data_IF_903802795095
#
_entry.id   IF_903802795095
#
_cell.length_a   1.000
_cell.length_b   1.000
_cell.length_c   1.000
_cell.angle_alpha   90.00
_cell.angle_beta   90.00
_cell.angle_gamma   90.00
#
_symmetry.space_group_name_H-M   'P 1'
#
loop_
_entity.id
_entity.type
_entity.pdbx_description
1 polymer ?
#
# COMPACT_ATOMS: atom_id res chain seq x y z
N UNK A 1 -14.21 -27.96 -35.37
CA UNK A 1 -15.47 -29.17 -35.94
C UNK A 1 -15.65 -27.84 -36.64
N UNK A 2 -16.09 -28.58 -38.01
CA UNK A 2 -16.76 -27.21 -39.12
C UNK A 2 -18.08 -27.66 -39.23
N UNK A 3 -19.48 -26.45 -38.69
CA UNK A 3 -20.55 -26.59 -39.32
C UNK A 3 -21.05 -25.43 -39.70
N UNK A 4 -21.13 -25.48 -41.21
CA UNK A 4 -21.52 -24.34 -41.78
C UNK A 4 -22.86 -24.55 -42.59
N UNK A 5 -23.72 -23.56 -41.76
CA UNK A 5 -24.93 -23.55 -42.29
C UNK A 5 -25.26 -22.51 -42.92
N UNK A 6 -25.09 -22.90 -44.39
CA UNK A 6 -26.08 -21.53 -44.89
C UNK A 6 -27.20 -21.59 -45.55
N UNK A 7 -27.99 -20.61 -44.92
CA UNK A 7 -29.79 -20.80 -45.32
C UNK A 7 -29.34 -19.14 -46.11
N UNK A 8 -29.85 -19.43 -47.34
CA UNK A 8 -30.03 -18.45 -48.01
C UNK A 8 -32.02 -18.36 -48.38
N UNK A 9 -32.44 -18.25 -47.47
CA UNK A 9 -34.13 -18.12 -48.40
C UNK A 9 -33.80 -16.73 -48.93
N UNK A 10 -33.82 -16.86 -50.25
CA UNK A 10 -34.02 -15.83 -51.68
C UNK A 10 -35.39 -16.31 -52.09
N UNK A 11 -36.54 -15.52 -51.10
CA UNK A 11 -37.50 -15.65 -52.00
C UNK A 11 -37.68 -14.96 -53.23
N UNK A 12 -37.13 -15.30 -54.35
CA UNK A 12 -37.63 -14.87 -55.22
C UNK A 12 -39.00 -15.18 -55.64
N UNK A 13 -39.89 -14.16 -55.35
CA UNK A 13 -41.45 -13.94 -56.02
C UNK A 13 -41.43 -13.74 -57.89
N UNK A 14 -40.46 -15.15 -58.39
CA UNK A 14 -40.83 -14.87 -59.60
C UNK A 14 -42.65 -14.77 -60.07
N UNK A 15 -43.07 -13.56 -60.63
CA UNK A 15 -44.06 -13.40 -61.28
C UNK A 15 -43.78 -13.46 -62.33
N UNK A 16 -44.24 -15.20 -62.85
CA UNK A 16 -44.23 -15.56 -64.66
C UNK A 16 -45.36 -14.20 -65.13
N UNK A 17 -44.71 -13.47 -65.89
CA UNK A 17 -45.43 -13.25 -66.66
C UNK A 17 -46.65 -14.25 -67.66
N UNK A 18 -47.91 -14.71 -67.10
CA UNK A 18 -48.52 -15.17 -68.37
C UNK A 18 -48.40 -15.27 -69.60
N UNK A 19 -47.80 -15.66 -69.80
CA UNK A 19 -47.23 -15.74 -71.58
C UNK A 19 -49.19 -16.37 -72.08
N UNK A 20 -49.86 -15.79 -72.36
CA UNK A 20 -51.16 -15.94 -73.07
C UNK A 20 -51.03 -16.31 -74.30
N UNK A 21 -50.94 -17.63 -74.51
CA UNK A 21 -50.52 -17.49 -76.16
C UNK A 21 -51.81 -17.03 -76.94
N UNK A 22 -51.85 -16.35 -77.79
CA UNK A 22 -52.43 -15.69 -78.94
C UNK A 22 -53.09 -16.19 -79.48
N UNK A 23 -54.24 -16.77 -79.42
CA UNK A 23 -54.78 -17.02 -80.34
C UNK A 23 -56.03 -16.22 -80.74
N UNK A 24 -55.36 -15.60 -81.84
CA UNK A 24 -56.19 -14.83 -82.51
C UNK A 24 -57.60 -15.07 -82.99
N UNK A 25 -58.64 -14.75 -82.12
CA UNK A 25 -59.97 -14.47 -82.67
C UNK A 25 -60.55 -14.05 -84.14
N UNK A 26 -61.50 -14.53 -84.26
CA UNK A 26 -61.96 -14.35 -86.05
C UNK A 26 -62.23 -13.03 -86.03
N UNK A 27 -62.15 -12.38 -86.96
CA UNK A 27 -61.90 -11.23 -87.51
C UNK A 27 -63.18 -9.99 -86.71
N UNK A 28 -64.45 -10.80 -86.37
CA UNK A 28 -65.41 -9.53 -86.40
C UNK A 28 -65.28 -9.67 -84.74
N UNK A 29 -64.43 -10.31 -83.89
CA UNK A 29 -64.78 -9.79 -82.46
C UNK A 29 -63.28 -8.60 -81.96
N UNK A 30 -62.72 -8.22 -82.96
CA UNK A 30 -61.73 -7.37 -82.85
C UNK A 30 -62.31 -5.93 -82.04
N UNK A 31 -63.40 -5.50 -82.24
CA UNK A 31 -63.67 -4.20 -81.42
C UNK A 31 -63.51 -3.95 -80.35
N UNK A 32 -63.80 -5.24 -79.38
CA UNK A 32 -64.43 -5.55 -78.40
C UNK A 32 -63.25 -5.54 -77.07
N UNK A 33 -62.24 -5.96 -77.97
CA UNK A 33 -60.62 -6.05 -76.96
C UNK A 33 -59.85 -4.20 -76.88
N UNK A 34 -60.14 -3.65 -77.77
CA UNK A 34 -59.70 -1.97 -77.55
C UNK A 34 -59.75 -0.71 -76.53
N UNK A 35 -60.45 -1.44 -75.77
CA UNK A 35 -60.29 -1.44 -74.44
C UNK A 35 -58.94 -1.37 -73.79
N UNK A 36 -57.84 -1.15 -73.73
CA UNK A 36 -57.10 -1.52 -72.55
C UNK A 36 -57.02 -0.14 -71.84
N UNK A 37 -57.26 -0.62 -70.46
CA UNK A 37 -56.79 -0.24 -68.75
C UNK A 37 -55.85 -0.65 -68.50
N UNK A 38 -55.11 0.43 -68.93
CA UNK A 38 -53.63 0.54 -69.16
C UNK A 38 -52.77 0.89 -67.59
N UNK A 39 -53.54 0.70 -66.55
CA UNK A 39 -53.55 1.21 -65.22
C UNK A 39 -54.03 0.57 -64.46
N UNK A 40 -53.70 -0.33 -62.92
CA UNK A 40 -54.47 -0.76 -62.18
C UNK A 40 -54.71 0.44 -60.95
N UNK A 41 -56.00 0.53 -60.87
CA UNK A 41 -56.37 1.22 -59.60
C UNK A 41 -55.61 0.75 -58.82
N UNK A 42 -55.27 1.27 -57.72
CA UNK A 42 -55.37 0.61 -56.20
C UNK A 42 -55.20 1.91 -55.30
N UNK A 43 -56.29 2.00 -54.73
CA UNK A 43 -56.21 3.02 -53.54
C UNK A 43 -55.82 2.82 -52.10
N UNK A 44 -54.64 1.46 -51.96
CA UNK A 44 -53.85 1.58 -51.02
C UNK A 44 -52.88 2.83 -51.18
N UNK A 45 -52.49 3.85 -50.19
CA UNK A 45 -51.04 4.59 -50.40
C UNK A 45 -50.30 3.66 -49.94
N UNK A 46 -49.44 4.00 -50.67
CA UNK A 46 -48.12 3.22 -50.54
C UNK A 46 -47.29 3.21 -49.43
N UNK A 47 -47.49 1.85 -48.32
CA UNK A 47 -47.10 1.89 -47.47
C UNK A 47 -45.52 2.80 -47.04
N UNK A 48 -45.47 4.00 -46.47
CA UNK A 48 -44.87 4.46 -46.19
C UNK A 48 -43.80 3.05 -45.41
N UNK A 49 -41.90 3.96 -45.82
CA UNK A 49 -40.90 2.76 -45.07
C UNK A 49 -41.29 2.88 -43.09
N UNK A 50 -41.90 1.58 -42.87
CA UNK A 50 -41.66 1.58 -41.28
C UNK A 50 -40.47 1.66 -40.92
N UNK A 51 -40.01 2.58 -40.31
CA UNK A 51 -38.80 2.89 -39.16
C UNK A 51 -38.97 1.31 -38.27
N UNK A 52 -37.38 0.69 -38.33
CA UNK A 52 -37.09 0.11 -38.24
C UNK A 52 -36.95 0.28 -36.08
N UNK A 53 -37.10 -1.03 -35.70
CA UNK A 53 -37.55 -0.33 -33.99
C UNK A 53 -36.38 -0.63 -33.24
N UNK A 54 -35.68 -1.32 -33.94
CA UNK A 54 -34.01 -2.73 -33.21
C UNK A 54 -33.16 -1.28 -33.61
N UNK A 55 -32.80 -0.04 -32.61
CA UNK A 55 -31.76 0.64 -33.21
C UNK A 55 -30.16 0.11 -33.20
N UNK A 56 -29.97 -1.33 -32.57
CA UNK A 56 -28.80 -1.88 -32.52
C UNK A 56 -28.49 -2.47 -33.80
N UNK A 57 -29.38 -2.57 -34.68
CA UNK A 57 -29.46 -3.76 -35.54
C UNK A 57 -27.98 -3.96 -36.09
N UNK A 58 -27.37 -5.48 -36.14
CA UNK A 58 -26.16 -5.33 -36.71
C UNK A 58 -25.16 -4.85 -36.12
N UNK A 59 -25.18 -3.97 -34.84
CA UNK A 59 -23.78 -3.54 -34.50
C UNK A 59 -23.17 -4.49 -32.87
N UNK A 60 -22.04 -4.57 -33.21
CA UNK A 60 -21.11 -5.43 -32.13
C UNK A 60 -20.01 -4.38 -32.21
N UNK A 61 -19.08 -4.24 -31.01
CA UNK A 61 -18.49 -3.59 -31.06
C UNK A 61 -17.22 -4.30 -30.91
N UNK A 62 -17.27 -6.30 -29.93
CA UNK A 62 -15.63 -7.30 -30.36
C UNK A 62 -16.07 -7.42 -32.22
N UNK A 63 -16.84 -7.55 -32.77
CA UNK A 63 -16.89 -8.17 -34.33
C UNK A 63 -16.37 -6.63 -35.48
N UNK A 64 -16.21 -5.28 -34.50
CA UNK A 64 -15.91 -4.11 -34.87
C UNK A 64 -17.16 -4.19 -36.13
N UNK A 65 -18.12 -4.26 -35.81
CA UNK A 65 -19.25 -4.47 -37.45
C UNK A 65 -19.21 -2.57 -37.67
N UNK A 66 -19.07 -2.04 -36.37
CA UNK A 66 -19.14 -0.33 -37.02
C UNK A 66 -20.70 0.15 -36.22
N UNK A 67 -20.60 1.14 -36.95
CA UNK A 67 -22.19 1.94 -36.99
C UNK A 67 -22.86 1.11 -37.98
N UNK A 68 -23.98 1.40 -38.75
CA UNK A 68 -24.69 0.46 -39.51
C UNK A 68 -25.60 1.10 -40.72
N UNK A 69 -25.13 0.82 -41.37
CA UNK A 69 -24.96 1.51 -43.23
C UNK A 69 -26.05 2.32 -43.00
N UNK A 70 -27.18 2.88 -42.32
CA UNK A 70 -27.94 3.91 -42.22
C UNK A 70 -27.70 4.70 -41.22
N UNK A 71 -27.05 4.76 -40.52
CA UNK A 71 -26.48 5.63 -39.52
C UNK A 71 -25.48 6.20 -39.62
N UNK A 72 -25.65 7.79 -39.64
CA UNK A 72 -24.56 9.07 -40.07
C UNK A 72 -24.34 9.35 -38.63
N UNK A 73 -23.14 9.19 -38.25
CA UNK A 73 -22.97 10.01 -37.62
C UNK A 73 -22.24 11.84 -37.94
N UNK A 74 -21.70 12.94 -36.89
CA UNK A 74 -20.99 13.74 -37.46
C UNK A 74 -19.96 13.56 -36.88
N UNK A 75 -19.18 12.46 -36.14
CA UNK A 75 -18.17 11.90 -35.90
C UNK A 75 -18.16 10.85 -36.56
N UNK A 76 -16.51 10.66 -37.29
CA UNK A 76 -16.17 9.40 -38.09
C UNK A 76 -15.18 8.90 -37.14
N UNK A 77 -15.27 6.96 -37.71
CA UNK A 77 -14.27 6.13 -36.96
C UNK A 77 -12.60 7.26 -37.09
N UNK A 78 -12.35 7.53 -39.04
CA UNK A 78 -11.47 8.36 -39.00
C UNK A 78 -10.95 9.79 -38.06
N UNK A 79 -11.69 10.35 -37.90
CA UNK A 79 -11.71 11.84 -36.83
C UNK A 79 -11.44 11.12 -35.17
N UNK A 80 -11.69 9.96 -34.74
CA UNK A 80 -11.28 9.34 -33.85
C UNK A 80 -9.81 9.92 -33.39
N UNK A 81 -9.63 10.85 -31.75
CA UNK A 81 -8.11 10.69 -31.36
C UNK A 81 -7.46 9.33 -31.01
N UNK A 82 -6.33 9.45 -31.50
CA UNK A 82 -5.29 8.29 -31.40
C UNK A 82 -4.75 8.47 -29.55
N UNK A 83 -5.09 7.78 -28.88
CA UNK A 83 -4.50 7.75 -27.41
C UNK A 83 -3.11 7.91 -27.64
N UNK A 84 -2.25 8.57 -26.55
CA UNK A 84 -0.94 8.20 -26.39
C UNK A 84 -0.75 7.20 -25.91
N UNK A 85 -0.59 6.00 -26.42
CA UNK A 85 0.09 4.66 -25.89
C UNK A 85 1.20 4.22 -24.97
N UNK A 86 2.21 5.05 -25.41
CA UNK A 86 3.60 4.87 -24.99
C UNK A 86 3.25 5.87 -23.60
N UNK A 87 4.42 5.17 -22.77
CA UNK A 87 4.36 5.69 -21.32
C UNK A 87 5.21 6.67 -21.31
N UNK A 88 6.57 6.78 -22.12
CA UNK A 88 7.33 7.40 -21.91
C UNK A 88 7.02 9.28 -23.23
N UNK A 89 5.49 8.99 -23.45
CA UNK A 89 4.87 10.13 -24.18
C UNK A 89 3.92 10.93 -23.10
N UNK A 90 3.82 10.17 -21.77
CA UNK A 90 3.22 10.58 -21.19
C UNK A 90 3.83 11.82 -19.98
N UNK A 91 2.93 12.75 -19.71
CA UNK A 91 3.26 13.48 -18.11
C UNK A 91 4.15 12.52 -17.11
N UNK A 92 5.33 13.06 -16.89
CA UNK A 92 5.89 12.06 -15.31
C UNK A 92 4.68 12.40 -14.72
N UNK A 93 4.70 12.04 -13.22
CA UNK A 93 3.94 12.24 -11.75
C UNK A 93 5.63 12.48 -10.92
N UNK A 94 5.17 13.93 -10.80
CA UNK A 94 6.39 14.31 -9.49
C UNK A 94 5.87 13.42 -8.21
N UNK A 95 6.69 13.24 -7.66
CA UNK A 95 6.07 12.31 -6.66
C UNK A 95 7.46 12.47 -5.49
N UNK A 96 7.06 12.93 -3.93
CA UNK A 96 7.74 13.07 -3.11
C UNK A 96 8.63 12.41 -2.95
N UNK A 97 10.06 12.96 -2.60
CA UNK A 97 11.18 11.78 -2.56
C UNK A 97 11.38 11.62 -1.08
N UNK A 98 10.50 12.20 -0.42
CA UNK A 98 10.47 11.58 0.96
C UNK A 98 8.96 10.69 1.38
N UNK A 99 8.58 10.41 0.60
CA UNK A 99 7.56 9.65 0.73
C UNK A 99 7.25 8.37 1.68
N UNK A 100 6.55 8.04 2.66
CA UNK A 100 6.36 7.52 3.79
C UNK A 100 6.66 5.52 3.22
N UNK A 101 5.97 5.46 2.00
CA UNK A 101 6.07 4.26 1.41
C UNK A 101 7.34 3.76 1.06
N UNK A 102 8.14 4.59 0.95
CA UNK A 102 10.12 4.43 0.39
C UNK A 102 10.28 3.36 1.29
N UNK A 103 9.81 3.27 2.57
CA UNK A 103 10.08 2.59 4.17
C UNK A 103 10.27 1.40 3.40
N UNK A 104 9.67 0.74 2.78
CA UNK A 104 9.14 -0.40 2.37
C UNK A 104 10.31 -1.22 1.37
N UNK A 105 10.80 -0.23 0.54
CA UNK A 105 11.78 -0.69 -0.22
C UNK A 105 13.38 -0.60 0.05
N UNK A 106 14.20 -0.79 -0.61
CA UNK A 106 16.07 -0.85 0.03
C UNK A 106 15.91 0.60 -0.10
N UNK A 107 16.62 1.24 0.56
CA UNK A 107 17.17 2.40 0.45
C UNK A 107 18.51 3.26 -0.28
N UNK A 108 18.48 1.84 -1.43
CA UNK A 108 19.22 2.45 -2.80
C UNK A 108 17.96 3.57 -3.83
N UNK A 109 19.17 3.60 -4.63
CA UNK A 109 18.64 4.40 -6.08
C UNK A 109 17.18 4.04 -6.17
N UNK A 110 16.17 5.03 -6.86
CA UNK A 110 14.96 5.13 -7.09
C UNK A 110 14.44 4.03 -8.23
N UNK A 111 15.36 2.71 -8.73
CA UNK A 111 15.08 1.54 -9.55
C UNK A 111 15.14 0.25 -8.89
N UNK A 112 15.86 0.46 -7.48
CA UNK A 112 16.07 -1.12 -6.73
C UNK A 112 15.02 -1.58 -5.86
N UNK A 113 14.34 -2.65 -7.05
CA UNK A 113 13.14 -2.79 -6.39
C UNK A 113 13.10 -4.38 -5.37
N UNK A 114 14.18 -4.75 -5.61
CA UNK A 114 14.73 -6.26 -4.85
C UNK A 114 16.29 -5.96 -4.50
N UNK A 115 16.31 -6.31 -3.17
CA UNK A 115 18.01 -6.41 -2.13
C UNK A 115 18.47 -7.32 -3.38
N UNK A 116 19.89 -7.16 -2.93
CA UNK A 116 20.57 -8.15 -2.86
C UNK A 116 21.30 -9.74 -2.67
N UNK A 117 20.91 -10.21 -2.84
CA UNK A 117 21.25 -11.58 -1.84
C UNK A 117 23.21 -11.05 -0.49
N UNK A 118 23.82 -10.20 -1.19
CA UNK A 118 24.66 -10.12 -0.39
C UNK A 118 24.31 -9.02 0.20
N UNK A 119 23.62 -8.16 -0.08
CA UNK A 119 22.67 -6.88 0.83
C UNK A 119 22.47 -7.70 2.40
N UNK A 120 21.00 -8.99 2.03
CA UNK A 120 20.46 -9.78 2.83
C UNK A 120 21.55 -10.26 3.64
N UNK A 121 22.38 -11.15 3.58
CA UNK A 121 23.32 -11.89 4.05
C UNK A 121 24.07 -10.84 5.07
N UNK A 122 24.33 -9.53 4.47
CA UNK A 122 25.12 -8.14 5.40
C UNK A 122 23.98 -8.28 6.08
N UNK A 123 24.30 -8.77 7.34
CA UNK A 123 23.24 -8.71 8.81
C UNK A 123 24.30 -9.11 10.03
N UNK A 124 24.34 -8.20 11.38
CA UNK A 124 24.72 -9.19 12.21
C UNK A 124 23.71 -10.21 12.69
N UNK A 125 24.21 -10.93 14.30
CA UNK A 125 23.08 -11.55 14.60
C UNK A 125 22.01 -11.37 15.85
N UNK A 126 20.86 -11.81 15.71
CA UNK A 126 19.71 -10.98 16.88
C UNK A 126 20.39 -10.50 18.25
N UNK A 127 19.62 -9.88 19.01
CA UNK A 127 20.28 -9.40 20.09
C UNK A 127 19.70 -10.08 21.20
N UNK A 128 20.62 -10.70 22.72
CA UNK A 128 20.50 -11.58 23.42
C UNK A 128 19.88 -10.67 24.51
N UNK A 129 19.41 -11.81 25.38
CA UNK A 129 18.63 -11.51 26.54
C UNK A 129 19.22 -10.14 27.14
N UNK A 130 20.50 -10.99 27.83
CA UNK A 130 21.39 -10.40 28.60
C UNK A 130 21.93 -8.77 28.31
N UNK A 131 21.85 -8.18 26.88
CA UNK A 131 21.73 -7.26 26.13
C UNK A 131 20.74 -6.23 26.52
N UNK A 132 19.76 -7.54 26.16
CA UNK A 132 18.52 -6.39 26.18
C UNK A 132 17.98 -5.99 27.97
N UNK A 133 18.16 -6.50 28.63
CA UNK A 133 18.25 -6.47 30.03
C UNK A 133 18.38 -5.32 30.29
N UNK A 134 19.96 -4.70 30.29
CA UNK A 134 20.24 -3.11 30.05
C UNK A 134 19.45 -1.92 29.48
N UNK A 135 18.61 -2.23 29.01
CA UNK A 135 17.92 -1.18 28.07
C UNK A 135 16.85 -0.69 28.49
N UNK A 136 16.47 0.68 28.49
CA UNK A 136 15.28 1.13 28.84
C UNK A 136 14.24 0.45 28.34
N UNK A 137 12.64 0.97 29.09
CA UNK A 137 11.23 0.69 28.58
C UNK A 137 11.22 1.25 26.77
N UNK A 138 11.83 2.54 26.59
CA UNK A 138 11.36 3.53 25.51
C UNK A 138 12.21 2.63 24.40
N UNK A 139 13.59 2.41 24.54
CA UNK A 139 14.31 1.94 23.81
C UNK A 139 14.16 0.44 23.25
N UNK A 140 13.02 -0.31 24.25
CA UNK A 140 12.79 -2.02 23.97
C UNK A 140 11.92 -1.33 22.84
N UNK A 141 10.66 -0.32 23.42
CA UNK A 141 9.78 -0.42 22.82
C UNK A 141 9.65 0.05 20.98
N UNK A 142 11.00 1.19 20.94
CA UNK A 142 11.91 1.56 19.67
C UNK A 142 12.20 0.62 18.96
N UNK A 143 13.05 -0.05 19.29
CA UNK A 143 13.71 -1.10 18.76
C UNK A 143 12.56 -2.02 18.40
N UNK A 144 11.07 -2.41 18.76
CA UNK A 144 10.08 -3.39 18.47
C UNK A 144 9.54 -3.13 17.52
N UNK A 145 9.52 -1.93 16.82
CA UNK A 145 8.90 -1.45 15.98
C UNK A 145 10.03 -1.22 14.83
N UNK A 146 11.34 -0.96 15.20
CA UNK A 146 12.47 -1.16 13.60
C UNK A 146 12.56 -2.76 13.47
N UNK A 147 12.25 -3.27 14.48
CA UNK A 147 12.02 -5.08 14.09
C UNK A 147 10.98 -5.27 12.97
N UNK A 148 9.91 -4.61 13.70
CA UNK A 148 8.38 -4.41 12.90
C UNK A 148 8.85 -4.27 11.50
N UNK A 149 8.83 -2.79 11.39
CA UNK A 149 9.39 -2.39 10.17
C UNK A 149 10.44 -3.17 8.94
N UNK A 150 11.43 -3.57 9.46
CA UNK A 150 12.22 -4.76 8.53
C UNK A 150 11.54 -5.84 8.43
N UNK A 151 11.16 -6.57 9.01
CA UNK A 151 9.86 -7.37 8.81
C UNK A 151 8.77 -7.43 7.52
N UNK A 152 8.45 -5.78 7.58
CA UNK A 152 7.47 -5.79 6.52
C UNK A 152 8.58 -5.38 5.46
N UNK A 153 9.44 -4.80 5.74
CA UNK A 153 10.01 -4.92 3.99
C UNK A 153 10.43 -6.25 3.50
N UNK A 154 11.32 -6.93 4.38
CA UNK A 154 11.83 -8.44 3.95
C UNK A 154 10.43 -8.84 3.11
N UNK A 155 9.04 -9.02 4.21
CA UNK A 155 7.84 -9.26 3.40
C UNK A 155 7.56 -8.28 1.74
N UNK A 156 7.73 -7.86 1.94
CA UNK A 156 7.24 -6.72 0.34
C UNK A 156 8.28 -7.24 -0.63
N UNK A 157 9.70 -7.45 0.20
CA UNK A 157 10.98 -8.02 -1.31
C UNK A 157 10.77 -9.23 -1.39
N UNK A 158 9.83 -10.07 -0.27
CA UNK A 158 9.95 -11.27 -0.95
C UNK A 158 8.48 -11.68 -1.64
N UNK A 159 7.24 -11.16 -1.28
CA UNK A 159 6.77 -10.83 -2.73
C UNK A 159 6.91 -11.18 -4.00
N UNK A 160 7.75 -9.39 -4.04
CA UNK A 160 8.22 -9.02 -5.10
C UNK A 160 8.81 -10.34 -5.79
N UNK A 161 9.96 -10.59 -4.60
CA UNK A 161 11.16 -11.32 -5.53
C UNK A 161 10.14 -12.77 -6.14
N UNK A 162 9.01 -13.67 -5.77
CA UNK A 162 8.00 -14.67 -5.76
C UNK A 162 7.57 -14.19 -6.77
N UNK A 163 6.83 -12.62 -7.27
CA UNK A 163 6.08 -12.20 -8.60
C UNK A 163 7.26 -12.23 -9.79
N UNK A 164 8.58 -11.87 -9.58
CA UNK A 164 9.46 -11.34 -10.49
C UNK A 164 9.92 -13.01 -11.08
N UNK A 165 10.05 -14.22 -10.13
CA UNK A 165 10.56 -15.55 -10.60
C UNK A 165 9.44 -16.15 -10.94
N UNK A 166 8.16 -15.98 -11.16
CA UNK A 166 7.17 -16.84 -11.90
C UNK A 166 6.94 -17.97 -11.34
N UNK A 167 7.60 -18.94 -12.28
CA UNK A 167 7.65 -20.66 -11.84
C UNK A 167 8.61 -20.61 -11.95
N UNK A 168 9.69 -19.83 -11.88
CA UNK A 168 11.25 -20.13 -12.07
C UNK A 168 11.59 -20.06 -9.87
N UNK A 169 12.69 -20.87 -9.32
CA UNK A 169 13.34 -20.04 -8.24
C UNK A 169 14.61 -19.09 -8.63
N UNK A 170 13.98 -18.04 -7.90
CA UNK A 170 15.30 -16.77 -8.17
C UNK A 170 15.92 -16.89 -6.19
N UNK A 171 17.15 -16.42 -6.33
CA UNK A 171 18.23 -16.77 -5.69
C UNK A 171 17.94 -15.70 -4.39
N UNK A 172 18.04 -16.04 -2.81
CA UNK A 172 17.99 -15.17 -1.92
C UNK A 172 16.72 -15.20 -0.71
N UNK A 173 16.12 -16.27 -1.08
CA UNK A 173 14.96 -16.83 -0.24
C UNK A 173 15.44 -17.37 1.29
N UNK A 174 16.75 -18.54 1.47
CA UNK A 174 17.47 -18.79 2.06
C UNK A 174 17.73 -17.59 2.58
N UNK A 175 18.58 -17.03 2.12
CA UNK A 175 19.02 -15.22 3.17
C UNK A 175 18.35 -13.97 3.95
N UNK A 176 16.78 -14.09 3.13
CA UNK A 176 15.52 -13.28 3.34
C UNK A 176 15.72 -14.00 4.52
N UNK A 177 15.31 -15.34 4.25
CA UNK A 177 14.70 -15.99 6.00
C UNK A 177 15.91 -16.23 7.03
N UNK A 178 17.29 -15.84 6.45
CA UNK A 178 17.76 -16.39 7.67
C UNK A 178 17.39 -14.59 8.55
N UNK A 179 17.64 -13.93 7.86
CA UNK A 179 17.28 -12.06 8.31
C UNK A 179 16.24 -12.40 9.53
N UNK A 180 15.33 -12.54 8.92
CA UNK A 180 13.85 -12.36 9.54
C UNK A 180 13.77 -13.55 10.56
N UNK A 181 14.78 -14.87 10.39
CA UNK A 181 14.65 -15.49 11.95
C UNK A 181 15.39 -14.61 12.52
N UNK A 182 16.27 -13.54 12.68
CA UNK A 182 17.26 -13.00 13.47
C UNK A 182 16.01 -12.34 13.89
N UNK A 183 15.99 -11.46 13.12
CA UNK A 183 14.68 -10.03 13.90
C UNK A 183 13.69 -11.06 14.68
N UNK A 184 13.01 -11.75 14.41
CA UNK A 184 11.81 -13.03 15.27
C UNK A 184 12.58 -12.85 16.58
N UNK A 185 14.08 -13.40 16.46
CA UNK A 185 14.69 -13.97 17.64
C UNK A 185 14.87 -12.72 18.89
N UNK A 186 14.88 -11.25 18.00
CA UNK A 186 15.31 -10.08 19.07
C UNK A 186 13.98 -10.29 19.54
N UNK A 187 12.76 -9.77 18.93
CA UNK A 187 11.31 -9.37 18.93
C UNK A 187 10.84 -10.53 20.00
N UNK A 188 11.30 -11.56 19.91
CA UNK A 188 10.96 -12.72 21.07
C UNK A 188 11.92 -12.38 22.38
N UNK A 189 13.02 -12.63 22.08
CA UNK A 189 13.95 -12.02 23.43
C UNK A 189 13.48 -10.31 24.19
N UNK A 190 12.51 -9.48 23.54
CA UNK A 190 12.16 -8.52 23.85
C UNK A 190 11.26 -8.62 24.99
N UNK A 191 10.11 -9.70 24.21
CA UNK A 191 8.78 -10.25 25.27
C UNK A 191 9.45 -10.89 26.48
N UNK A 192 10.40 -11.74 26.39
CA UNK A 192 10.94 -12.41 27.47
C UNK A 192 11.46 -11.11 28.48
N UNK A 193 12.26 -10.57 28.68
CA UNK A 193 12.73 -9.61 29.40
C UNK A 193 11.73 -8.72 29.44
N UNK A 194 10.58 -7.79 29.12
CA UNK A 194 9.55 -7.78 29.55
C UNK A 194 9.07 -8.15 30.38
N UNK A 195 8.44 -9.82 30.28
CA UNK A 195 7.73 -10.53 31.27
C UNK A 195 8.95 -10.93 32.36
N UNK A 196 10.05 -11.06 32.24
CA UNK A 196 10.71 -11.30 33.45
C UNK A 196 10.96 -9.69 34.35
N UNK A 197 11.10 -8.72 33.79
CA UNK A 197 10.96 -7.58 34.56
C UNK A 197 9.82 -7.36 35.33
N UNK A 198 8.47 -7.62 34.87
CA UNK A 198 7.04 -7.68 35.11
C UNK A 198 6.78 -8.63 36.65
N UNK A 199 7.18 -9.67 36.16
CA UNK A 199 7.43 -10.92 37.70
C UNK A 199 8.25 -10.39 38.37
N UNK A 200 9.90 -9.93 38.11
CA UNK A 200 10.85 -9.23 39.15
C UNK A 200 10.07 -8.25 39.82
N UNK A 201 9.65 -7.17 39.87
CA UNK A 201 9.05 -6.23 39.83
C UNK A 201 7.39 -6.73 40.98
N UNK A 202 6.95 -7.40 40.54
CA UNK A 202 5.98 -8.15 41.05
C UNK A 202 6.35 -8.98 42.57
N UNK A 203 7.06 -9.85 42.53
CA UNK A 203 8.07 -10.56 43.38
C UNK A 203 8.64 -9.61 44.34
N UNK A 204 9.31 -8.26 44.07
CA UNK A 204 9.63 -7.67 45.27
C UNK A 204 8.87 -6.93 45.61
N UNK A 205 7.78 -6.15 44.74
CA UNK A 205 6.46 -5.36 45.88
C UNK A 205 6.26 -6.21 46.54
N UNK A 206 5.33 -7.94 47.08
CA UNK A 206 5.04 -8.46 47.39
C UNK A 206 6.33 -8.80 48.99
N UNK A 207 7.64 -8.79 48.07
CA UNK A 207 8.73 -8.95 49.34
C UNK A 207 8.72 -7.27 50.03
N UNK A 208 8.68 -6.26 49.84
CA UNK A 208 8.57 -4.89 49.91
C UNK A 208 7.46 -4.83 51.13
N UNK A 209 6.38 -5.74 50.79
CA UNK A 209 4.95 -5.50 51.76
C UNK A 209 5.75 -6.46 53.33
N UNK A 210 6.82 -7.04 53.09
CA UNK A 210 7.12 -7.91 54.23
C UNK A 210 8.55 -7.29 55.27
N UNK A 211 9.36 -6.22 54.70
CA UNK A 211 10.36 -4.94 54.66
C UNK A 211 10.09 -3.97 55.49
N UNK A 212 10.67 -3.89 56.94
CA UNK A 212 10.42 -2.92 57.20
C UNK A 212 11.06 -1.77 57.16
N UNK A 213 12.51 -2.16 56.60
CA UNK A 213 12.78 -0.70 55.40
C UNK A 213 12.15 0.02 54.61
N UNK A 214 11.38 -0.76 54.21
CA UNK A 214 10.53 -0.31 52.91
C UNK A 214 8.91 0.19 53.19
N UNK A 215 8.67 1.53 53.38
CA UNK A 215 7.31 2.35 53.16
C UNK A 215 6.66 2.53 51.89
N UNK A 216 6.05 1.49 51.83
CA UNK A 216 5.14 1.11 50.26
C UNK A 216 3.93 2.47 50.36
N UNK A 217 3.72 3.43 50.91
CA UNK A 217 2.54 3.91 51.42
C UNK A 217 3.33 5.64 51.36
N UNK A 218 4.60 5.88 51.47
CA UNK A 218 5.37 6.88 51.12
C UNK A 218 4.66 7.83 50.34
N UNK A 219 4.14 9.17 50.38
CA UNK A 219 4.06 9.82 49.25
C UNK A 219 4.94 10.92 48.69
N UNK A 220 6.15 10.67 47.52
CA UNK A 220 7.48 11.36 47.22
C UNK A 220 6.52 12.31 46.99
N UNK A 221 5.38 12.88 46.66
CA UNK A 221 4.85 14.54 46.21
C UNK A 221 5.42 15.08 47.85
N UNK A 222 5.29 14.73 48.74
CA UNK A 222 5.56 15.21 50.37
C UNK A 222 7.05 14.98 50.34
N UNK A 223 7.55 14.40 50.24
CA UNK A 223 9.49 14.39 50.72
C UNK A 223 9.37 13.47 51.07
N UNK A 224 8.58 12.36 51.78
CA UNK A 224 7.94 11.29 52.46
C UNK A 224 9.82 10.45 51.41
N UNK A 225 10.21 9.72 52.07
CA UNK A 225 11.62 8.36 51.64
C UNK A 225 10.70 7.18 51.53
N UNK A 226 10.30 6.68 50.37
CA UNK A 226 10.26 5.17 50.26
C UNK A 226 10.92 4.20 51.34
N UNK A 227 12.20 4.31 51.18
CA UNK A 227 13.52 3.03 51.38
C UNK A 227 14.27 4.05 52.62
N UNK A 228 13.92 3.40 54.15
CA UNK A 228 14.57 3.92 55.54
C UNK A 228 15.34 3.05 55.71
N UNK A 229 16.91 2.90 55.43
CA UNK A 229 18.28 2.21 55.69
C UNK A 229 18.33 1.75 57.05
N UNK A 230 17.96 0.31 57.56
CA UNK A 230 18.21 0.16 58.86
C UNK A 230 19.35 0.66 59.85
N UNK A 231 19.65 1.14 60.50
CA UNK A 231 20.01 1.67 61.84
C UNK A 231 21.61 0.68 61.82
N UNK A 232 21.61 -0.13 61.34
CA UNK A 232 22.94 -0.68 61.32
C UNK A 232 23.79 -0.81 60.12
N UNK A 233 23.62 -0.20 58.68
CA UNK A 233 24.12 -0.27 57.73
C UNK A 233 24.78 1.19 57.58
N UNK A 234 25.03 2.18 58.37
CA UNK A 234 25.67 3.52 58.05
C UNK A 234 27.38 3.43 58.35
N UNK A 235 27.96 3.75 56.71
CA UNK A 235 29.13 4.39 56.53
C UNK A 235 30.53 3.79 56.83
N UNK A 236 30.78 3.05 55.92
CA UNK A 236 32.20 3.15 55.74
C UNK A 236 32.62 4.28 54.77
N UNK A 237 33.08 5.11 55.65
CA UNK A 237 33.68 6.28 55.47
C UNK A 237 34.86 6.12 54.83
N UNK A 238 35.17 6.63 53.06
CA UNK A 238 36.41 6.57 52.60
C UNK A 238 36.94 8.44 52.80
N UNK A 239 37.28 8.22 53.97
CA UNK A 239 37.94 9.53 54.26
C UNK A 239 39.54 9.16 55.50
N UNK A 240 40.26 9.13 54.73
CA UNK A 240 41.08 8.43 54.94
C UNK A 240 42.46 7.96 53.72
N UNK A 241 42.80 8.81 53.50
CA UNK A 241 44.18 9.29 52.35
C UNK A 241 44.06 10.38 51.38
N UNK A 242 44.25 11.73 52.14
CA UNK A 242 44.96 12.80 51.52
C UNK A 242 46.29 13.51 52.63
N UNK A 243 47.43 12.73 52.72
CA UNK A 243 48.25 13.55 53.72
C UNK A 243 49.09 14.19 52.97
N UNK A 244 49.47 15.55 53.15
CA UNK A 244 50.54 16.21 52.67
C UNK A 244 51.00 16.17 51.62
N UNK A 245 51.18 17.44 50.73
CA UNK A 245 52.31 17.91 49.76
C UNK A 245 51.94 19.52 50.55
N UNK A 246 53.04 20.07 51.44
CA UNK A 246 53.32 21.20 51.48
C UNK A 246 54.58 21.74 50.16
N UNK A 247 53.88 22.83 49.68
CA UNK A 247 55.36 23.63 49.01
C UNK A 247 54.67 25.23 48.97
N UNK A 248 55.26 26.13 49.27
CA UNK A 248 54.62 27.66 50.04
C UNK A 248 54.75 28.67 48.82
N UNK A 249 53.75 29.84 49.34
CA UNK A 249 54.13 30.94 48.55
C UNK A 249 53.55 32.20 47.54
N UNK A 250 52.88 33.52 48.40
CA UNK A 250 52.47 34.23 47.58
C UNK A 250 51.31 34.34 47.14
N UNK A 251 50.00 34.90 47.73
CA UNK A 251 50.19 36.48 48.62
C UNK A 251 49.21 37.28 48.05
N UNK A 252 48.13 37.67 48.36
CA UNK A 252 47.03 38.67 48.78
C UNK A 252 46.73 38.74 49.91
N UNK A 253 46.58 39.96 50.46
CA UNK A 253 45.72 39.34 51.79
C UNK A 253 44.23 40.86 51.65
N UNK A 254 42.97 40.06 52.59
CA UNK A 254 41.76 40.56 53.02
C UNK A 254 41.64 42.09 53.29
N UNK A 255 40.72 42.76 52.51
CA UNK A 255 40.27 44.12 53.04
C UNK A 255 39.32 43.73 54.66
N UNK A 256 39.94 44.39 55.63
CA UNK A 256 39.21 44.61 56.90
C UNK A 256 39.38 46.45 57.11
N UNK A 257 38.27 46.67 57.51
CA UNK A 257 37.80 47.74 58.07
C UNK A 257 36.82 48.68 56.96
N UNK A 258 35.38 49.00 57.76
CA UNK A 258 35.28 49.96 59.13
C UNK A 258 33.43 49.47 59.34
N UNK A 259 33.11 49.37 60.28
CA UNK A 259 32.11 49.54 61.08
C UNK A 259 30.69 51.16 61.05
N UNK A 260 30.22 51.40 61.59
CA UNK A 260 29.08 50.25 62.17
C UNK A 260 27.21 50.71 61.92
N UNK A 261 26.77 50.20 62.57
CA UNK A 261 25.04 50.67 62.91
C UNK A 261 24.29 51.46 62.52
N UNK A 262 23.15 51.79 62.37
CA UNK A 262 22.20 53.24 62.20
C UNK A 262 20.53 51.90 62.51
N UNK A 263 20.12 52.39 63.44
CA UNK A 263 19.00 51.86 63.88
C UNK A 263 17.59 52.36 62.87
N UNK A 264 16.59 51.68 63.00
CA UNK A 264 15.07 52.15 63.15
C UNK A 264 14.26 53.13 62.45
N UNK A 265 13.17 52.29 62.00
CA UNK A 265 11.71 53.12 61.26
C UNK A 265 11.47 52.95 60.30
N UNK A 266 10.25 52.76 59.56
CA UNK A 266 8.64 52.89 60.52
C UNK A 266 8.16 51.71 59.52
#
# INVERSE_FOLDING_TARGET
MHCTSASLLRSALHITPCRTAAVVPPSFLLPAFALTQTSPFSSTAPASARKDHNRNRGVSALHRTGIGKKQHLSVKLEDLPKPVLDPKRRSDIEVDPDHGLYAFFPDGNEGDRIMTPEEYAAHGRGWRIQELRAKDWEDLWRLWWVCSKERNKIATLEMERKRLAGNGQMYGDVEAGTRDKQVRVTMRNIKVVLTERWYAWENARQAAMEDPEVDLSADPGKGEQAYLPGKGEGLLDNSSANEGITEPGQGLPPPVNALPMSEARA
#
